data_IF_751280270177
#
_entry.id   IF_751280270177
#
_cell.length_a   1.000
_cell.length_b   1.000
_cell.length_c   1.000
_cell.angle_alpha   90.00
_cell.angle_beta   90.00
_cell.angle_gamma   90.00
#
_symmetry.space_group_name_H-M   'P 1'
#
loop_
_entity.id
_entity.type
_entity.pdbx_description
1 polymer ?
#
# COMPACT_ATOMS: atom_id res chain seq x y z
N UNK A 1 56.83 -13.24 -13.30
CA UNK A 1 56.44 -13.97 -12.09
C UNK A 1 54.81 -14.51 -13.20
N UNK A 2 54.82 -15.89 -13.62
CA UNK A 2 53.59 -16.48 -14.05
C UNK A 2 52.50 -16.42 -12.60
N UNK A 3 51.50 -15.87 -12.91
CA UNK A 3 50.33 -16.42 -11.88
C UNK A 3 50.13 -18.19 -11.48
N UNK A 4 50.40 -18.08 -10.76
CA UNK A 4 50.18 -19.69 -10.41
C UNK A 4 48.56 -20.11 -10.52
N UNK A 5 48.40 -20.47 -11.64
CA UNK A 5 47.38 -21.46 -12.60
C UNK A 5 46.69 -22.13 -11.13
N UNK A 6 45.45 -22.19 -10.74
CA UNK A 6 45.24 -22.06 -9.83
C UNK A 6 44.30 -23.78 -10.15
N UNK A 7 44.70 -25.01 -9.69
CA UNK A 7 43.47 -25.73 -9.79
C UNK A 7 42.12 -25.48 -10.55
N UNK A 8 41.60 -26.23 -11.09
CA UNK A 8 40.48 -26.04 -11.51
C UNK A 8 39.46 -26.61 -10.32
N UNK A 9 39.67 -28.27 -10.31
CA UNK A 9 39.23 -28.70 -9.12
C UNK A 9 39.36 -28.33 -7.95
N UNK A 10 40.15 -27.26 -7.09
CA UNK A 10 40.14 -26.64 -6.19
C UNK A 10 39.61 -25.32 -5.95
N UNK A 11 39.34 -24.83 -7.42
CA UNK A 11 38.83 -23.93 -7.29
C UNK A 11 36.79 -24.10 -7.01
N UNK A 12 37.08 -25.44 -7.59
CA UNK A 12 35.51 -26.71 -7.98
C UNK A 12 34.99 -26.70 -6.21
N UNK A 13 35.52 -26.92 -5.81
CA UNK A 13 35.31 -27.69 -4.21
C UNK A 13 35.53 -26.57 -3.28
N UNK A 14 36.52 -25.64 -3.54
CA UNK A 14 36.08 -24.17 -2.73
C UNK A 14 34.80 -23.50 -3.07
N UNK A 15 34.14 -23.43 -4.52
CA UNK A 15 32.81 -22.82 -4.88
C UNK A 15 31.93 -23.12 -4.22
N UNK A 16 32.01 -25.19 -4.19
CA UNK A 16 31.06 -25.75 -3.39
C UNK A 16 30.67 -25.62 -1.74
N UNK A 17 31.79 -25.36 -1.32
CA UNK A 17 32.13 -25.04 0.50
C UNK A 17 31.53 -24.10 0.77
N UNK A 18 31.67 -22.82 -0.09
CA UNK A 18 31.10 -21.56 0.25
C UNK A 18 29.70 -21.32 -0.23
N UNK A 19 28.88 -22.24 -1.06
CA UNK A 19 27.45 -23.06 -1.20
C UNK A 19 27.02 -23.36 -0.32
N UNK A 20 27.35 -24.98 0.09
CA UNK A 20 26.90 -25.27 1.93
C UNK A 20 26.68 -24.42 2.77
N UNK A 21 27.86 -23.57 2.70
CA UNK A 21 27.75 -22.08 3.94
C UNK A 21 26.42 -20.90 3.72
N UNK A 22 26.49 -20.62 2.24
CA UNK A 22 25.44 -20.33 2.38
C UNK A 22 24.14 -20.72 2.27
N UNK A 23 24.47 -22.17 2.42
CA UNK A 23 23.06 -22.92 2.71
C UNK A 23 22.47 -22.88 3.98
N UNK A 24 23.79 -22.83 4.87
CA UNK A 24 23.66 -23.01 6.36
C UNK A 24 23.18 -21.66 6.95
N UNK A 25 23.70 -20.67 6.33
CA UNK A 25 23.33 -19.42 6.46
C UNK A 25 21.59 -18.80 6.45
N UNK A 26 21.52 -19.52 5.10
CA UNK A 26 19.83 -19.17 5.00
C UNK A 26 19.11 -19.60 5.62
N UNK A 27 19.14 -20.74 6.63
CA UNK A 27 18.13 -21.14 7.36
C UNK A 27 18.30 -19.84 9.06
N UNK A 28 18.84 -19.61 9.13
CA UNK A 28 19.01 -18.40 10.02
C UNK A 28 18.64 -16.92 9.72
N UNK A 29 18.47 -16.61 8.26
CA UNK A 29 17.99 -15.90 8.07
C UNK A 29 16.14 -15.47 7.70
N UNK A 30 15.92 -16.85 7.70
CA UNK A 30 14.73 -16.98 8.32
C UNK A 30 13.92 -16.22 9.67
N UNK A 31 14.58 -15.98 10.77
CA UNK A 31 14.75 -15.36 11.63
C UNK A 31 15.56 -14.73 12.11
N UNK A 32 15.39 -13.42 11.45
CA UNK A 32 16.56 -12.27 12.28
C UNK A 32 17.03 -12.95 14.10
N UNK A 33 16.29 -12.76 14.63
CA UNK A 33 16.93 -13.04 16.31
C UNK A 33 17.95 -14.21 16.24
N UNK A 34 17.82 -15.40 15.89
CA UNK A 34 18.44 -16.92 15.81
C UNK A 34 19.98 -16.48 14.68
N UNK A 35 20.12 -15.46 13.79
CA UNK A 35 21.42 -14.89 12.98
C UNK A 35 22.29 -13.77 15.00
N UNK A 36 21.63 -13.75 15.11
CA UNK A 36 22.03 -12.67 16.09
C UNK A 36 22.79 -13.77 17.38
N UNK A 37 21.77 -14.53 17.97
CA UNK A 37 22.44 -15.51 19.02
C UNK A 37 23.07 -16.54 18.34
N UNK A 38 23.47 -16.83 17.03
CA UNK A 38 24.27 -18.26 16.90
C UNK A 38 25.76 -17.50 16.77
N UNK A 39 26.45 -18.79 17.56
CA UNK A 39 27.90 -18.69 17.59
C UNK A 39 28.97 -19.19 15.84
N UNK A 40 27.85 -19.65 15.42
CA UNK A 40 28.60 -20.40 13.87
C UNK A 40 29.22 -19.57 13.03
N UNK A 41 28.86 -18.51 12.67
CA UNK A 41 28.82 -17.17 11.81
C UNK A 41 29.40 -16.32 12.45
N UNK A 42 30.83 -15.87 12.57
CA UNK A 42 31.30 -14.53 13.06
C UNK A 42 31.06 -13.71 12.34
N UNK A 43 29.72 -13.25 12.21
CA UNK A 43 29.43 -11.66 11.12
C UNK A 43 29.52 -10.77 11.88
N UNK A 44 30.16 -9.49 11.18
CA UNK A 44 29.80 -7.97 11.70
C UNK A 44 28.80 -7.84 11.89
N UNK A 45 28.12 -6.55 12.53
CA UNK A 45 26.69 -6.72 12.63
C UNK A 45 26.42 -5.74 11.43
N UNK A 46 27.29 -4.63 10.71
CA UNK A 46 26.78 -4.43 9.35
C UNK A 46 26.41 -5.55 8.29
N UNK A 47 27.50 -6.64 8.30
CA UNK A 47 27.20 -7.92 7.27
C UNK A 47 25.92 -8.51 7.15
N UNK A 48 25.49 -8.14 9.07
CA UNK A 48 24.39 -9.13 9.50
C UNK A 48 23.01 -8.41 8.76
N UNK A 49 23.15 -7.04 9.08
CA UNK A 49 22.31 -6.43 8.25
C UNK A 49 21.74 -6.10 7.21
N UNK A 50 23.22 -5.95 6.60
CA UNK A 50 23.17 -6.68 4.33
C UNK A 50 22.40 -7.89 4.35
N UNK A 51 22.90 -9.25 4.98
CA UNK A 51 22.33 -10.01 4.81
C UNK A 51 20.77 -9.95 4.72
N UNK A 52 20.22 -9.46 5.88
CA UNK A 52 19.01 -9.36 5.99
C UNK A 52 18.51 -8.68 5.09
N UNK A 53 18.58 -7.75 4.82
CA UNK A 53 17.67 -6.37 3.99
C UNK A 53 18.31 -7.15 2.55
N UNK A 54 19.19 -7.80 1.86
CA UNK A 54 18.84 -8.63 0.86
C UNK A 54 18.23 -9.84 1.27
N UNK A 55 18.42 -10.41 1.61
CA UNK A 55 17.23 -11.77 2.11
C UNK A 55 15.79 -11.05 2.36
N UNK A 56 15.25 -10.40 2.41
CA UNK A 56 14.05 -9.55 2.95
C UNK A 56 13.44 -8.69 1.37
N UNK A 57 14.67 -8.47 0.52
CA UNK A 57 14.65 -8.02 -0.62
C UNK A 57 13.49 -8.56 -1.34
N UNK A 58 12.78 -8.12 -2.42
CA UNK A 58 11.61 -8.77 -3.18
C UNK A 58 11.78 -8.13 -4.59
N UNK A 59 11.19 -9.19 -5.55
CA UNK A 59 11.09 -8.41 -6.94
C UNK A 59 9.95 -8.14 -7.22
N UNK A 60 9.77 -6.76 -7.93
CA UNK A 60 8.66 -5.72 -7.62
C UNK A 60 7.71 -6.77 -8.83
N UNK A 61 8.08 -7.35 -9.82
CA UNK A 61 7.59 -8.51 -10.76
C UNK A 61 6.76 -9.63 -10.30
N UNK A 62 7.78 -10.19 -9.57
CA UNK A 62 6.96 -11.36 -8.99
C UNK A 62 5.89 -10.86 -7.71
N UNK A 63 6.39 -9.48 -7.28
CA UNK A 63 5.28 -9.50 -5.95
C UNK A 63 3.73 -8.82 -6.84
N UNK A 64 3.94 -8.39 -7.62
CA UNK A 64 2.98 -8.18 -9.08
C UNK A 64 1.99 -9.03 -9.32
N UNK A 65 2.50 -10.70 -9.51
CA UNK A 65 1.49 -11.34 -9.86
C UNK A 65 0.61 -12.08 -8.80
N UNK A 66 1.10 -12.01 -7.57
CA UNK A 66 0.15 -12.30 -6.33
C UNK A 66 -0.26 -11.45 -5.53
N UNK A 67 -0.04 -9.89 -5.41
CA UNK A 67 -0.66 -9.16 -5.37
C UNK A 67 -2.13 -9.22 -5.35
N UNK A 68 -2.95 -8.88 -4.26
CA UNK A 68 -4.22 -9.23 -4.30
C UNK A 68 -4.82 -10.47 -4.50
N UNK A 69 -4.18 -11.30 -4.70
CA UNK A 69 -4.50 -12.75 -4.95
C UNK A 69 -4.91 -13.23 -2.96
N UNK A 70 -5.58 -13.74 -2.74
CA UNK A 70 -5.87 -14.75 -1.11
C UNK A 70 -4.42 -16.01 -1.26
N UNK A 71 -3.18 -15.52 -0.46
CA UNK A 71 -1.91 -16.06 -0.28
C UNK A 71 -2.82 -17.66 0.41
N UNK A 72 -3.31 -18.83 -0.35
CA UNK A 72 -3.09 -20.05 -0.08
C UNK A 72 -2.30 -21.22 -0.18
N UNK A 73 -2.47 -22.19 -0.06
CA UNK A 73 -1.52 -23.62 -0.14
C UNK A 73 -1.74 -24.08 -1.87
N UNK A 74 -2.61 -23.48 -1.80
CA UNK A 74 -3.16 -23.84 -3.83
C UNK A 74 -1.78 -23.03 -4.47
N UNK A 75 -2.03 -21.80 -4.51
CA UNK A 75 -1.28 -21.04 -4.94
C UNK A 75 0.07 -21.31 -5.07
N UNK A 76 1.07 -21.85 -4.27
CA UNK A 76 1.97 -22.75 -4.66
C UNK A 76 2.41 -23.21 -5.96
N UNK A 77 1.55 -23.88 -7.20
CA UNK A 77 1.10 -24.52 -7.67
C UNK A 77 1.52 -23.20 -9.33
N UNK A 78 0.76 -22.42 -9.09
CA UNK A 78 0.72 -20.72 -9.66
C UNK A 78 2.73 -20.45 -9.72
N UNK A 79 3.31 -20.53 -9.05
CA UNK A 79 4.67 -20.20 -9.17
C UNK A 79 5.65 -20.74 -9.87
N UNK A 80 5.24 -21.71 -10.19
CA UNK A 80 6.29 -22.10 -11.56
C UNK A 80 5.54 -21.03 -12.83
N UNK A 81 4.93 -21.15 -12.98
CA UNK A 81 4.09 -20.03 -14.07
C UNK A 81 4.66 -18.57 -13.65
N UNK A 82 4.77 -18.17 -12.36
CA UNK A 82 5.12 -16.80 -12.21
C UNK A 82 6.59 -16.55 -12.50
N UNK A 83 7.49 -18.00 -12.05
CA UNK A 83 9.00 -17.90 -12.28
C UNK A 83 9.28 -17.88 -13.77
N UNK A 84 8.33 -18.65 -14.69
CA UNK A 84 8.33 -18.68 -16.19
C UNK A 84 8.20 -16.94 -16.66
N UNK A 85 7.20 -16.74 -16.24
CA UNK A 85 6.74 -15.04 -16.73
C UNK A 85 7.71 -14.07 -16.26
N UNK A 86 8.56 -14.21 -15.30
CA UNK A 86 9.03 -13.12 -14.16
C UNK A 86 10.77 -13.43 -13.95
N UNK A 87 10.95 -14.72 -15.39
CA UNK A 87 12.20 -15.20 -15.21
C UNK A 87 12.92 -15.31 -14.08
N UNK A 88 12.53 -14.65 -13.10
CA UNK A 88 12.94 -15.43 -11.35
C UNK A 88 13.40 -16.81 -10.90
N UNK A 89 14.17 -17.41 -10.57
CA UNK A 89 13.94 -18.48 -9.89
C UNK A 89 13.13 -18.93 -8.95
N UNK A 90 12.46 -19.77 -9.36
CA UNK A 90 11.59 -20.84 -8.34
C UNK A 90 12.04 -20.94 -6.89
N UNK A 91 13.22 -20.71 -6.85
CA UNK A 91 13.14 -20.65 -4.65
C UNK A 91 13.36 -19.51 -4.16
N UNK A 92 13.64 -18.52 -5.37
CA UNK A 92 13.47 -17.13 -4.98
C UNK A 92 11.60 -16.63 -4.97
N UNK A 93 10.89 -16.99 -5.98
CA UNK A 93 9.60 -16.99 -5.69
C UNK A 93 8.68 -17.51 -4.56
N UNK A 94 9.26 -18.68 -4.09
CA UNK A 94 8.38 -19.56 -2.90
C UNK A 94 9.50 -18.54 -1.85
N UNK A 95 10.82 -17.99 -1.47
CA UNK A 95 10.88 -17.20 -0.57
C UNK A 95 10.04 -15.95 -0.34
N UNK A 96 9.94 -15.18 -1.65
CA UNK A 96 8.97 -14.02 -1.54
C UNK A 96 7.42 -14.18 -1.07
N UNK A 97 6.89 -15.71 -1.31
CA UNK A 97 5.75 -15.89 -1.05
C UNK A 97 5.75 -16.15 0.30
N UNK A 98 6.23 -16.89 0.81
CA UNK A 98 6.74 -17.91 2.02
C UNK A 98 6.93 -16.63 2.95
N UNK A 99 7.83 -15.87 3.10
CA UNK A 99 8.07 -14.78 3.74
C UNK A 99 7.02 -13.71 3.96
N UNK A 100 6.51 -13.37 2.95
CA UNK A 100 4.72 -12.67 3.08
C UNK A 100 4.19 -12.97 3.84
N UNK A 101 3.51 -14.74 3.89
CA UNK A 101 2.85 -15.35 4.09
C UNK A 101 3.19 -15.63 6.09
N UNK A 102 4.62 -15.61 6.28
CA UNK A 102 5.31 -15.61 7.87
C UNK A 102 4.77 -14.28 8.51
N UNK A 103 5.43 -13.32 7.94
CA UNK A 103 5.55 -11.94 8.01
C UNK A 103 4.06 -11.50 8.49
N UNK A 104 2.69 -12.47 7.52
CA UNK A 104 1.64 -12.26 8.21
C UNK A 104 1.58 -12.57 9.60
N UNK A 105 1.83 -13.72 9.55
CA UNK A 105 1.73 -15.08 10.83
C UNK A 105 1.93 -14.13 12.07
N UNK A 106 3.52 -13.62 11.64
CA UNK A 106 4.44 -13.51 12.92
C UNK A 106 4.10 -11.84 13.69
N UNK A 107 3.89 -10.63 12.32
CA UNK A 107 4.14 -9.39 12.84
C UNK A 107 2.70 -9.11 13.08
N UNK A 108 1.41 -9.55 12.37
CA UNK A 108 0.23 -9.07 13.07
C UNK A 108 -0.16 -9.18 14.60
N UNK A 109 0.77 -10.28 15.61
CA UNK A 109 1.00 -9.91 16.83
C UNK A 109 1.60 -9.03 17.19
N UNK A 110 2.62 -7.98 16.53
CA UNK A 110 2.89 -6.85 16.96
C UNK A 110 2.09 -5.29 16.61
N UNK A 111 1.17 -5.18 15.87
CA UNK A 111 0.81 -4.07 15.59
C UNK A 111 -0.72 -4.06 16.73
N UNK A 112 -0.88 -4.55 17.76
CA UNK A 112 -1.40 -4.04 18.58
C UNK A 112 -0.73 -2.74 19.31
N UNK A 113 -1.34 -1.72 19.69
CA UNK A 113 -1.01 -0.63 20.30
C UNK A 113 -0.40 -1.22 22.40
N UNK A 114 0.07 -1.36 21.80
CA UNK A 114 1.34 -1.41 23.35
C UNK A 114 2.24 -0.57 22.66
N UNK A 115 1.85 0.73 23.32
CA UNK A 115 3.50 1.48 23.01
C UNK A 115 4.76 1.61 24.11
N UNK A 116 4.24 0.01 24.54
CA UNK A 116 5.54 -0.22 25.27
C UNK A 116 5.97 -2.13 24.72
N UNK A 117 5.59 -2.29 22.79
CA UNK A 117 5.89 -2.86 22.36
C UNK A 117 6.36 -2.26 21.05
N UNK A 118 7.03 -1.31 20.71
CA UNK A 118 8.21 -1.29 20.21
C UNK A 118 9.41 -2.06 20.58
N UNK A 119 9.40 -3.00 19.79
CA UNK A 119 10.96 -3.94 20.36
C UNK A 119 11.59 -3.03 20.86
N UNK A 120 12.08 -3.07 22.06
CA UNK A 120 12.99 -2.77 22.98
C UNK A 120 13.42 -4.61 23.20
N UNK A 121 14.41 -4.51 21.82
CA UNK A 121 15.71 -5.15 22.03
C UNK A 121 16.33 -4.07 21.95
N UNK A 122 16.41 -3.82 23.23
CA UNK A 122 17.65 -2.44 23.72
C UNK A 122 18.06 -2.99 24.84
N UNK A 123 18.19 -4.52 25.10
CA UNK A 123 19.02 -5.18 25.85
C UNK A 123 19.28 -6.29 26.04
N UNK A 124 19.07 -7.11 24.34
CA UNK A 124 19.92 -7.66 24.25
C UNK A 124 20.24 -7.79 22.71
N UNK A 125 21.37 -7.31 22.21
CA UNK A 125 21.95 -7.54 20.86
C UNK A 125 21.53 -6.46 19.84
N UNK A 126 21.73 -5.33 19.81
CA UNK A 126 21.65 -4.86 18.70
C UNK A 126 20.84 -5.00 16.99
N UNK A 127 19.65 -5.16 17.52
CA UNK A 127 18.68 -6.00 16.00
C UNK A 127 17.68 -5.09 16.31
N UNK A 128 17.65 -3.71 16.76
CA UNK A 128 16.44 -3.32 16.50
C UNK A 128 15.99 -3.14 15.09
N UNK A 129 15.02 -4.29 14.48
CA UNK A 129 13.93 -3.50 14.00
C UNK A 129 13.21 -2.90 13.63
N UNK A 130 13.73 -1.67 14.02
CA UNK A 130 13.05 -0.24 13.93
C UNK A 130 12.63 0.36 12.34
N UNK A 131 11.12 0.34 11.80
CA UNK A 131 10.90 1.07 11.47
C UNK A 131 11.17 1.21 10.07
N UNK A 132 12.21 0.39 9.64
CA UNK A 132 12.44 0.19 8.14
C UNK A 132 11.84 0.03 6.63
N UNK A 133 12.18 1.24 5.75
CA UNK A 133 11.26 1.40 4.53
C UNK A 133 11.04 0.16 4.05
N UNK A 134 11.81 -0.90 4.60
CA UNK A 134 11.52 -2.24 4.09
C UNK A 134 10.08 -3.10 4.34
N UNK A 135 9.88 -2.88 6.15
CA UNK A 135 9.40 -2.73 6.92
C UNK A 135 7.53 -2.92 6.16
N UNK A 136 7.67 -1.41 6.11
CA UNK A 136 6.42 -0.41 5.61
C UNK A 136 6.25 -1.51 4.15
N UNK A 137 7.08 -1.75 3.55
CA UNK A 137 6.49 -2.10 2.16
C UNK A 137 5.81 -3.48 2.48
N UNK A 138 6.66 -4.51 3.48
CA UNK A 138 5.56 -5.72 3.56
C UNK A 138 4.36 -5.45 4.36
N UNK A 139 4.12 -4.97 5.45
CA UNK A 139 2.81 -4.07 5.74
C UNK A 139 1.85 -4.01 4.67
N UNK A 140 2.54 -2.59 4.02
CA UNK A 140 1.35 -2.71 2.75
C UNK A 140 1.43 -3.93 1.55
N UNK A 141 2.12 -4.59 1.07
CA UNK A 141 1.67 -6.30 0.76
C UNK A 141 0.41 -6.85 1.29
N UNK A 142 1.29 -7.43 2.34
CA UNK A 142 0.33 -8.18 3.42
C UNK A 142 -1.38 -7.18 4.05
N UNK A 143 -1.40 -6.33 4.25
CA UNK A 143 -2.31 -5.78 3.99
C UNK A 143 -3.41 -5.43 2.91
N UNK A 144 -2.57 -5.53 1.81
CA UNK A 144 -3.21 -5.81 0.49
C UNK A 144 -3.72 -6.74 0.21
N UNK A 145 -3.07 -7.70 0.21
CA UNK A 145 -3.41 -9.57 -0.29
C UNK A 145 -4.34 -9.56 1.14
N UNK A 146 -4.58 -9.29 2.40
CA UNK A 146 -5.11 -9.12 3.13
C UNK A 146 -6.84 -8.99 3.17
N UNK A 147 -6.77 -7.63 2.44
CA UNK A 147 -8.23 -7.18 2.08
C UNK A 147 -8.46 -7.35 0.47
N UNK A 148 -7.85 -8.03 0.03
CA UNK A 148 -7.86 -8.03 -1.76
C UNK A 148 -7.92 -7.21 -2.19
N UNK A 149 -7.76 -6.32 -2.36
CA UNK A 149 -7.13 -5.36 -3.50
C UNK A 149 -6.73 -5.66 -5.12
N UNK A 150 -7.80 -5.18 -5.88
CA UNK A 150 -7.66 -5.82 -7.12
C UNK A 150 -6.61 -4.72 -7.84
N UNK A 151 -5.41 -5.51 -7.87
CA UNK A 151 -4.30 -4.62 -8.53
C UNK A 151 -3.99 -5.18 -10.30
N UNK A 152 -4.65 -6.45 -10.57
CA UNK A 152 -4.61 -7.05 -11.96
C UNK A 152 -4.73 -6.13 -12.86
N UNK A 153 -5.62 -5.52 -12.87
CA UNK A 153 -6.94 -5.02 -14.52
C UNK A 153 -5.81 -4.61 -15.29
N UNK A 154 -6.09 -4.45 -16.37
CA UNK A 154 -5.18 -3.68 -17.22
C UNK A 154 -5.24 -2.40 -17.45
N UNK A 155 -6.26 -2.07 -17.26
CA UNK A 155 -6.00 -0.29 -16.10
C UNK A 155 -5.16 0.22 -15.32
N UNK A 156 -4.92 -0.69 -14.52
CA UNK A 156 -3.72 -0.46 -13.73
C UNK A 156 -2.52 -1.17 -13.89
N UNK A 157 -2.06 -1.65 -15.05
CA UNK A 157 -0.46 -1.85 -15.53
C UNK A 157 0.51 -1.09 -15.47
N UNK A 158 0.13 0.05 -15.90
CA UNK A 158 0.93 1.74 -15.55
C UNK A 158 1.01 1.87 -14.56
N UNK A 159 0.89 1.18 -13.59
CA UNK A 159 1.10 1.86 -12.19
C UNK A 159 2.24 0.40 -11.48
N UNK A 160 3.19 0.96 -11.07
CA UNK A 160 4.01 -0.11 -10.40
C UNK A 160 4.05 -0.06 -8.89
N UNK A 161 4.71 -1.33 -8.42
CA UNK A 161 4.67 -1.72 -7.13
C UNK A 161 4.73 -0.77 -5.93
N UNK A 162 5.52 0.97 -6.40
CA UNK A 162 5.82 1.40 -5.07
C UNK A 162 4.47 2.60 -4.77
N UNK A 163 3.94 2.92 -5.93
CA UNK A 163 2.23 3.95 -6.06
C UNK A 163 1.44 2.43 -5.45
N UNK A 164 1.40 1.81 -5.40
CA UNK A 164 0.52 1.05 -4.30
C UNK A 164 0.85 0.95 -3.13
N UNK A 165 1.88 0.57 -2.64
CA UNK A 165 2.53 0.55 -1.79
C UNK A 165 2.53 1.46 -0.94
N UNK A 166 3.01 2.79 -1.52
CA UNK A 166 2.54 4.49 -1.10
C UNK A 166 1.14 4.59 -0.70
N UNK A 167 -0.35 4.51 -1.29
CA UNK A 167 -1.28 4.34 -1.02
C UNK A 167 -1.53 3.63 0.17
N UNK A 168 -1.63 2.58 -0.01
CA UNK A 168 -1.94 1.53 1.25
C UNK A 168 -1.08 2.02 2.66
N UNK A 169 0.53 2.32 2.34
CA UNK A 169 0.56 3.03 4.00
C UNK A 169 0.32 4.27 4.71
N UNK A 170 -0.50 4.95 3.33
CA UNK A 170 -1.31 6.41 3.86
C UNK A 170 -3.06 5.79 4.31
N UNK A 171 -3.07 4.47 3.81
CA UNK A 171 -4.44 4.31 4.33
C UNK A 171 -3.95 3.25 5.89
N UNK A 172 -3.15 2.53 5.65
CA UNK A 172 -2.91 2.08 7.26
C UNK A 172 -2.58 2.64 8.04
N UNK A 173 -1.80 4.09 7.66
CA UNK A 173 -1.67 4.89 8.86
C UNK A 173 -2.77 5.81 9.41
N UNK A 174 -4.10 5.70 8.25
CA UNK A 174 -5.00 6.57 8.09
C UNK A 174 -6.33 5.76 8.70
N UNK A 175 -6.57 4.73 8.22
CA UNK A 175 -8.14 4.25 8.06
C UNK A 175 -7.82 3.28 9.05
N UNK A 176 -7.01 2.28 9.45
CA UNK A 176 -7.00 1.28 10.42
C UNK A 176 -7.03 1.75 12.37
N UNK A 177 -7.18 0.92 12.75
CA UNK A 177 -8.04 1.44 14.24
C UNK A 177 -6.92 1.91 15.01
N UNK A 178 -7.24 2.90 15.72
CA UNK A 178 -6.13 3.77 16.34
C UNK A 178 -6.74 3.30 17.96
N UNK A 179 -6.97 2.95 18.33
CA UNK A 179 -7.67 2.31 19.35
C UNK A 179 -7.14 0.79 20.16
N UNK A 180 -6.08 0.83 21.15
CA UNK A 180 -5.45 -0.37 21.63
C UNK A 180 -6.35 -1.55 22.08
N UNK A 181 -7.59 -1.02 22.56
CA UNK A 181 -8.43 -1.58 23.40
C UNK A 181 -9.49 -2.34 22.08
N UNK A 182 -9.40 -1.80 20.98
CA UNK A 182 -10.31 -2.67 20.01
C UNK A 182 -10.63 -4.01 20.42
N UNK A 183 -12.43 -4.49 20.97
CA UNK A 183 -12.20 -5.96 21.23
C UNK A 183 -12.56 -6.58 20.09
N UNK A 184 -12.62 -5.70 18.95
CA UNK A 184 -13.24 -6.56 17.50
C UNK A 184 -12.39 -6.84 16.38
N UNK A 185 -11.05 -6.12 16.69
CA UNK A 185 -9.80 -5.90 15.99
C UNK A 185 -8.91 -7.72 16.56
N UNK A 186 -8.62 -8.51 15.88
CA UNK A 186 -7.78 -10.02 16.11
C UNK A 186 -6.87 -9.25 15.65
N UNK A 187 -6.85 -8.19 14.17
CA UNK A 187 -5.31 -8.11 13.60
C UNK A 187 -5.55 -6.78 13.31
N UNK A 188 -4.40 -6.02 13.42
CA UNK A 188 -4.28 -4.89 13.44
C UNK A 188 -3.87 -4.81 11.70
N UNK A 189 -4.65 -5.47 10.84
CA UNK A 189 -4.69 -5.53 9.14
C UNK A 189 -6.03 -4.95 8.93
N UNK A 190 -7.01 -5.06 9.89
CA UNK A 190 -8.28 -4.80 9.49
C UNK A 190 -8.59 -3.62 9.04
N UNK A 191 -9.40 -2.78 8.66
CA UNK A 191 -9.77 -1.37 8.51
C UNK A 191 -10.95 -1.25 9.33
N UNK A 192 -10.86 0.33 10.08
CA UNK A 192 -11.20 0.48 11.32
C UNK A 192 -13.18 0.38 10.92
N UNK A 193 -13.89 -0.72 11.40
CA UNK A 193 -15.45 -1.11 10.99
C UNK A 193 -15.82 0.37 11.81
N UNK A 194 -15.53 0.92 12.60
CA UNK A 194 -16.12 2.05 12.92
C UNK A 194 -16.18 3.18 12.60
N UNK A 195 -15.16 3.21 11.76
CA UNK A 195 -14.47 4.79 10.90
C UNK A 195 -15.49 4.45 9.19
N UNK A 196 -15.23 2.86 9.03
CA UNK A 196 -15.90 2.30 7.70
C UNK A 196 -17.61 2.89 8.22
N UNK A 197 -17.74 2.53 8.82
CA UNK A 197 -19.50 2.68 9.23
C UNK A 197 -20.13 4.21 9.36
N UNK A 198 -19.39 5.18 9.66
CA UNK A 198 -19.34 6.25 10.33
C UNK A 198 -19.46 7.09 8.63
N UNK A 199 -18.48 6.29 7.68
CA UNK A 199 -18.19 7.09 6.39
C UNK A 199 -19.31 6.76 5.65
N UNK A 200 -20.17 5.58 5.77
CA UNK A 200 -21.27 5.68 5.03
C UNK A 200 -22.49 6.35 5.33
N UNK A 201 -22.72 7.17 6.08
CA UNK A 201 -23.49 8.20 6.64
C UNK A 201 -23.18 9.52 6.09
N UNK A 202 -21.85 9.67 5.26
CA UNK A 202 -21.33 10.86 4.33
C UNK A 202 -22.41 10.56 2.79
N UNK A 203 -22.74 9.54 2.68
CA UNK A 203 -24.06 9.54 1.65
C UNK A 203 -25.09 10.61 2.16
N UNK A 204 -25.30 11.30 2.96
CA UNK A 204 -25.97 12.58 3.29
C UNK A 204 -25.45 13.83 2.68
N UNK A 205 -24.27 13.93 1.90
CA UNK A 205 -23.66 14.82 1.47
C UNK A 205 -24.18 15.06 -0.24
N UNK A 206 -25.04 13.65 -0.62
CA UNK A 206 -25.65 13.72 -1.87
C UNK A 206 -26.97 14.02 -1.71
N UNK A 207 -27.46 14.69 -0.76
CA UNK A 207 -28.66 14.95 -0.75
C UNK A 207 -29.34 16.44 -1.61
N UNK A 208 -30.02 16.93 -2.15
CA UNK A 208 -29.61 17.99 -3.14
C UNK A 208 -29.49 18.90 -2.41
N UNK A 209 -29.75 19.69 -1.31
CA UNK A 209 -29.62 20.73 -0.62
C UNK A 209 -28.11 20.79 0.27
N UNK A 210 -27.55 19.73 0.33
CA UNK A 210 -26.53 19.71 1.33
C UNK A 210 -25.31 19.84 0.07
N UNK A 211 -25.41 18.83 -0.96
CA UNK A 211 -24.52 18.96 -2.09
C UNK A 211 -24.60 20.30 -3.12
N UNK A 212 -25.62 20.36 -2.77
CA UNK A 212 -25.62 22.45 -3.98
C UNK A 212 -24.82 22.96 -2.71
N UNK A 213 -24.88 23.43 -1.32
CA UNK A 213 -23.79 23.75 -0.54
C UNK A 213 -22.39 23.80 -0.38
N UNK A 214 -21.99 22.54 -0.69
CA UNK A 214 -20.94 21.59 -0.78
C UNK A 214 -20.49 22.37 -2.42
N UNK A 215 -21.09 21.92 -3.42
CA UNK A 215 -20.64 22.65 -4.55
C UNK A 215 -20.34 24.14 -4.57
N UNK A 216 -21.16 24.99 -3.61
CA UNK A 216 -21.31 26.11 -3.95
C UNK A 216 -19.89 26.53 -3.17
N UNK A 217 -19.18 25.98 -1.78
CA UNK A 217 -18.18 26.45 -0.95
C UNK A 217 -16.99 26.07 -2.35
N UNK A 218 -17.13 24.61 -2.82
CA UNK A 218 -15.63 24.07 -3.79
C UNK A 218 -16.01 25.32 -4.49
N UNK A 219 -16.65 25.92 -5.37
CA UNK A 219 -16.84 26.89 -6.20
C UNK A 219 -16.17 28.09 -5.56
N UNK A 220 -16.30 28.77 -4.43
CA UNK A 220 -16.04 29.98 -3.67
C UNK A 220 -15.09 30.04 -3.77
N UNK A 221 -14.36 28.38 -3.36
CA UNK A 221 -13.17 28.34 -3.05
C UNK A 221 -12.37 28.39 -4.84
N UNK A 222 -12.64 27.62 -5.62
CA UNK A 222 -12.08 27.08 -7.12
C UNK A 222 -12.41 28.46 -7.58
N UNK A 223 -12.78 29.53 -8.06
CA UNK A 223 -13.29 30.45 -8.73
C UNK A 223 -12.65 31.01 -9.86
N UNK A 224 -10.95 30.87 -9.40
CA UNK A 224 -9.73 31.30 -10.38
C UNK A 224 -8.97 30.25 -11.05
N UNK A 225 -9.23 28.97 -10.58
CA UNK A 225 -8.48 27.70 -10.73
C UNK A 225 -8.48 26.86 -11.72
N UNK A 226 -9.81 26.39 -11.51
CA UNK A 226 -10.70 25.17 -12.30
C UNK A 226 -11.85 25.78 -13.39
N UNK A 227 -11.80 25.77 -14.85
CA UNK A 227 -12.38 26.60 -15.68
C UNK A 227 -13.42 26.11 -15.83
N UNK A 228 -14.20 24.80 -15.19
CA UNK A 228 -15.66 24.45 -15.61
C UNK A 228 -15.96 24.00 -14.18
N UNK A 229 -17.28 24.28 -14.11
CA UNK A 229 -18.42 23.98 -12.51
C UNK A 229 -18.88 22.88 -12.97
N UNK A 230 -18.68 22.23 -13.94
CA UNK A 230 -19.81 20.74 -14.13
C UNK A 230 -19.05 19.70 -13.47
N UNK A 231 -17.09 20.02 -13.80
CA UNK A 231 -16.29 18.66 -13.62
C UNK A 231 -15.99 19.08 -11.80
N UNK A 232 -15.87 20.02 -11.31
CA UNK A 232 -15.80 19.82 -9.67
C UNK A 232 -17.41 18.96 -9.06
N UNK A 233 -18.33 19.58 -9.83
CA UNK A 233 -19.67 19.07 -9.04
C UNK A 233 -19.68 16.94 -9.39
N UNK A 234 -19.31 16.94 -10.56
CA UNK A 234 -18.93 15.48 -10.56
C UNK A 234 -17.81 14.82 -9.75
N UNK A 235 -16.69 15.19 -9.84
CA UNK A 235 -15.94 14.62 -8.75
C UNK A 235 -15.93 15.31 -7.08
N UNK A 236 -16.86 15.95 -7.28
CA UNK A 236 -17.26 15.82 -5.96
C UNK A 236 -18.35 14.82 -5.38
N UNK A 237 -19.11 14.63 -6.38
CA UNK A 237 -20.08 13.39 -6.39
C UNK A 237 -19.30 11.95 -6.35
N UNK A 238 -18.39 11.95 -6.98
CA UNK A 238 -17.11 10.74 -7.55
C UNK A 238 -16.79 10.91 -5.85
N UNK A 239 -16.09 11.51 -4.98
CA UNK A 239 -15.34 11.14 -3.80
C UNK A 239 -16.27 11.15 -2.60
N UNK A 240 -17.53 11.60 -2.83
CA UNK A 240 -18.66 10.90 -1.39
C UNK A 240 -19.26 9.45 -1.77
N UNK A 241 -19.48 9.36 -3.08
CA UNK A 241 -19.71 7.73 -3.98
C UNK A 241 -18.19 6.59 -3.61
N UNK A 242 -17.10 7.17 -3.27
CA UNK A 242 -16.15 6.06 -3.31
C UNK A 242 -16.47 5.78 -1.70
N UNK A 243 -16.33 6.82 -0.78
CA UNK A 243 -16.08 7.26 0.67
C UNK A 243 -17.36 6.10 1.15
N UNK A 244 -19.04 6.25 1.00
CA UNK A 244 -19.47 5.56 1.42
C UNK A 244 -19.63 4.07 1.04
N UNK A 245 -19.23 3.84 -0.47
CA UNK A 245 -18.97 2.57 -1.15
C UNK A 245 -17.66 1.70 0.06
N UNK A 246 -16.96 2.41 0.33
CA UNK A 246 -15.60 1.66 1.59
C UNK A 246 -16.02 0.66 2.15
N UNK A 247 -17.45 1.04 3.00
CA UNK A 247 -18.27 0.14 4.02
C UNK A 247 -18.45 -1.12 3.24
N UNK A 248 -18.35 -1.53 1.77
CA UNK A 248 -19.00 -2.40 1.19
C UNK A 248 -17.87 -3.74 0.78
N UNK A 249 -17.58 -4.65 1.29
CA UNK A 249 -16.03 -5.42 0.99
C UNK A 249 -15.62 -5.22 -0.90
N UNK A 250 -16.70 -5.31 -1.31
CA UNK A 250 -16.74 -4.81 -2.99
C UNK A 250 -16.07 -3.87 -3.52
N UNK A 251 -16.46 -3.17 -3.37
CA UNK A 251 -16.24 -1.28 -3.28
C UNK A 251 -14.85 -1.52 -2.44
N UNK A 252 -14.40 -1.80 -2.28
CA UNK A 252 -13.14 -1.41 -1.12
C UNK A 252 -12.09 -2.49 -1.98
N UNK A 253 -12.42 -3.71 -2.42
CA UNK A 253 -11.14 -4.47 -2.96
C UNK A 253 -11.13 -3.48 -4.44
N UNK A 254 -12.07 -2.62 -5.37
CA UNK A 254 -12.42 -1.99 -6.28
C UNK A 254 -11.69 -1.24 -6.52
N UNK A 255 -11.47 -0.52 -5.05
CA UNK A 255 -10.90 0.82 -4.67
C UNK A 255 -9.49 1.96 -5.53
N UNK A 256 -9.01 1.27 -6.43
CA UNK A 256 -7.80 1.45 -7.29
C UNK A 256 -8.51 1.72 -8.43
N UNK A 257 -9.49 0.94 -8.84
CA UNK A 257 -9.98 0.80 -10.27
C UNK A 257 -11.06 2.35 -10.38
N UNK A 258 -11.67 2.24 -8.71
CA UNK A 258 -12.86 3.24 -8.69
C UNK A 258 -12.43 4.17 -8.62
N UNK A 259 -10.93 4.97 -8.04
CA UNK A 259 -9.98 5.66 -8.10
C UNK A 259 -10.00 6.42 -9.86
N UNK A 260 -8.90 5.64 -10.11
CA UNK A 260 -8.38 5.55 -11.73
C UNK A 260 -9.34 5.93 -12.90
N UNK A 261 -10.33 5.15 -12.72
CA UNK A 261 -11.66 5.03 -13.78
C UNK A 261 -12.84 6.07 -13.37
N UNK A 262 -13.30 6.25 -12.34
CA UNK A 262 -14.04 7.29 -12.28
C UNK A 262 -13.94 8.83 -12.45
N UNK A 263 -12.59 9.30 -11.80
CA UNK A 263 -12.06 10.62 -11.94
C UNK A 263 -11.27 10.08 -13.67
N UNK A 264 -11.27 10.10 -13.96
CA UNK A 264 -10.99 9.68 -15.46
C UNK A 264 -11.76 9.75 -16.66
N UNK A 265 -12.77 9.09 -16.13
CA UNK A 265 -14.06 9.29 -16.89
C UNK A 265 -14.97 10.51 -16.80
N UNK A 266 -14.78 11.28 -15.67
CA UNK A 266 -15.57 12.29 -15.61
C UNK A 266 -14.02 13.73 -16.08
N UNK A 267 -13.14 13.87 -16.27
CA UNK A 267 -12.31 14.10 -17.29
C UNK A 267 -12.25 14.13 -18.46
N UNK A 268 -12.52 13.02 -19.28
CA UNK A 268 -12.75 12.78 -21.05
C UNK A 268 -13.88 13.43 -20.95
N UNK A 269 -15.60 13.10 -20.31
CA UNK A 269 -16.20 13.56 -20.66
C UNK A 269 -16.39 15.42 -21.05
N UNK A 270 -15.36 15.95 -19.71
CA UNK A 270 -15.52 16.89 -19.77
C UNK A 270 -14.92 17.76 -21.19
N UNK A 271 -13.81 17.22 -21.49
CA UNK A 271 -12.81 17.76 -22.02
C UNK A 271 -12.80 17.24 -23.56
N UNK A 272 -13.75 16.53 -23.88
CA UNK A 272 -14.63 16.16 -25.48
C UNK A 272 -13.74 16.90 -26.43
N UNK A 273 -12.56 16.40 -27.04
CA UNK A 273 -11.45 16.32 -27.57
C UNK A 273 -10.75 15.37 -28.42
N UNK A 274 -11.68 14.47 -28.92
CA UNK A 274 -11.15 13.11 -29.71
C UNK A 274 -10.70 12.22 -28.80
N UNK A 275 -11.06 10.75 -29.34
CA UNK A 275 -10.94 9.43 -28.74
C UNK A 275 -8.77 9.49 -28.43
N UNK A 276 -8.92 9.92 -27.52
CA UNK A 276 -7.10 9.34 -27.50
C UNK A 276 -7.37 8.03 -27.11
N UNK A 277 -7.01 6.62 -27.50
CA UNK A 277 -6.96 5.63 -27.01
C UNK A 277 -6.71 5.57 -25.65
N UNK A 278 -7.27 4.52 -24.92
CA UNK A 278 -6.91 4.34 -23.53
C UNK A 278 -5.56 3.93 -23.03
N UNK A 279 -4.67 4.50 -24.07
CA UNK A 279 -2.64 3.72 -24.15
C UNK A 279 -2.18 4.75 -23.86
N UNK A 280 -2.55 6.52 -24.00
CA UNK A 280 -1.80 7.61 -23.89
C UNK A 280 -1.79 8.22 -22.90
N UNK A 281 -1.32 8.69 -22.05
CA UNK A 281 -0.58 9.40 -20.56
C UNK A 281 -1.63 9.93 -20.48
N UNK A 282 -2.28 9.92 -18.97
CA UNK A 282 -3.02 11.03 -18.32
C UNK A 282 -2.57 12.33 -17.74
N UNK A 283 -3.69 13.19 -18.82
CA UNK A 283 -2.48 14.49 -18.87
C UNK A 283 -2.73 15.47 -17.51
N UNK A 284 -0.86 15.84 -17.33
CA UNK A 284 -0.42 16.58 -16.58
C UNK A 284 -1.60 17.44 -15.40
N UNK A 285 -2.41 18.18 -17.01
CA UNK A 285 -3.53 18.80 -16.05
C UNK A 285 -4.43 18.07 -15.37
N UNK A 286 -4.97 17.08 -15.10
CA UNK A 286 -5.68 16.14 -14.61
C UNK A 286 -5.17 16.31 -13.55
N UNK A 287 -3.91 15.69 -12.88
CA UNK A 287 -3.13 15.24 -11.65
C UNK A 287 -3.45 16.84 -10.90
N UNK A 288 -3.07 17.94 -11.68
CA UNK A 288 -2.79 19.46 -11.12
C UNK A 288 -4.17 19.83 -10.68
N UNK A 289 -5.35 19.56 -11.67
CA UNK A 289 -6.42 19.84 -10.73
C UNK A 289 -6.76 19.26 -9.56
N UNK A 290 -6.21 17.89 -9.48
CA UNK A 290 -6.58 16.76 -8.44
C UNK A 290 -5.85 17.76 -6.72
N UNK A 291 -4.95 17.36 -7.53
CA UNK A 291 -4.06 18.19 -5.95
C UNK A 291 -4.14 19.44 -5.91
N UNK A 292 -5.14 20.16 -6.49
CA UNK A 292 -5.68 21.79 -6.59
C UNK A 292 -6.81 21.41 -5.68
N UNK A 293 -7.39 20.41 -5.85
CA UNK A 293 -9.04 20.59 -5.26
C UNK A 293 -9.34 19.68 -4.10
N UNK A 294 -8.83 18.77 -3.88
CA UNK A 294 -8.68 17.70 -2.31
C UNK A 294 -8.09 18.66 -1.22
N UNK A 295 -7.08 19.58 -1.42
CA UNK A 295 -7.11 20.30 0.21
C UNK A 295 -7.78 21.22 0.69
N UNK A 296 -8.25 21.63 -0.29
CA UNK A 296 -9.90 22.63 -0.43
C UNK A 296 -10.57 21.71 0.32
N UNK A 297 -11.40 20.41 -0.02
CA UNK A 297 -11.95 19.78 -0.07
C UNK A 297 -11.90 18.96 1.69
N UNK A 298 -10.54 19.10 1.81
CA UNK A 298 -9.81 18.78 3.51
C UNK A 298 -9.99 20.01 4.62
N UNK A 299 -10.02 20.95 3.62
CA UNK A 299 -9.72 22.30 4.98
C UNK A 299 -10.87 22.64 5.12
N UNK A 300 -12.19 22.83 4.03
CA UNK A 300 -13.29 23.90 3.66
C UNK A 300 -14.15 23.61 4.89
N UNK A 301 -14.29 24.49 5.94
CA UNK A 301 -15.24 24.79 6.54
C UNK A 301 -16.45 24.74 6.21
N UNK A 302 -16.95 25.00 4.98
CA UNK A 302 -17.94 25.46 4.77
C UNK A 302 -19.24 23.92 4.00
N UNK A 303 -17.84 22.78 3.82
CA UNK A 303 -18.50 21.40 3.99
C UNK A 303 -19.05 20.95 5.27
N UNK A 304 -18.35 21.60 6.24
CA UNK A 304 -18.25 21.30 7.60
C UNK A 304 -19.27 21.62 8.18
N UNK A 305 -20.06 22.99 7.89
CA UNK A 305 -21.48 23.68 8.70
C UNK A 305 -22.63 22.82 8.56
N UNK A 306 -23.08 21.76 8.27
CA UNK A 306 -23.61 20.87 8.62
C UNK A 306 -23.36 19.94 9.88
N UNK A 307 -22.24 19.09 9.71
CA UNK A 307 -21.53 18.61 9.99
C UNK A 307 -20.76 19.00 11.69
N UNK A 308 -20.69 20.32 11.99
CA UNK A 308 -20.16 20.97 12.97
C UNK A 308 -21.63 21.31 13.95
N UNK A 309 -22.77 21.04 13.02
CA UNK A 309 -24.17 20.72 14.04
C UNK A 309 -24.73 19.43 14.21
N UNK A 310 -23.83 18.36 13.56
CA UNK A 310 -24.49 17.10 13.51
C UNK A 310 -23.57 16.19 14.58
N UNK A 311 -22.21 16.35 14.38
CA UNK A 311 -21.17 15.66 14.86
C UNK A 311 -19.92 15.74 14.53
N UNK A 312 -19.39 16.94 15.98
CA UNK A 312 -17.71 16.72 15.93
C UNK A 312 -16.84 15.17 15.54
N UNK A 313 -17.78 14.15 15.33
CA UNK A 313 -17.03 12.62 15.21
C UNK A 313 -16.56 12.89 13.42
N UNK A 314 -18.45 13.22 12.81
CA UNK A 314 -18.28 12.80 11.13
C UNK A 314 -17.34 14.00 10.77
N UNK A 315 -17.01 15.33 11.70
CA UNK A 315 -15.34 15.78 10.57
C UNK A 315 -14.29 15.58 10.57
N UNK A 316 -14.23 14.77 12.30
CA UNK A 316 -12.72 14.01 11.60
C UNK A 316 -12.59 13.17 10.65
N UNK A 317 -13.73 12.47 10.93
CA UNK A 317 -13.92 11.24 9.56
C UNK A 317 -13.29 11.73 8.33
N UNK A 318 -14.25 12.33 7.80
CA UNK A 318 -14.33 13.02 6.38
C UNK A 318 -12.85 13.45 6.33
N UNK A 319 -12.22 14.44 7.00
CA UNK A 319 -10.93 14.87 6.96
C UNK A 319 -10.06 13.59 7.22
N UNK A 320 -10.10 12.59 7.25
CA UNK A 320 -8.98 11.41 7.55
C UNK A 320 -9.20 10.95 6.89
N UNK A 321 -10.30 10.58 6.07
CA UNK A 321 -10.76 10.23 4.45
C UNK A 321 -10.03 10.59 3.47
N UNK A 322 -10.75 12.15 3.37
CA UNK A 322 -10.11 13.05 2.23
C UNK A 322 -8.67 13.48 1.87
N UNK A 323 -8.12 13.43 3.37
CA UNK A 323 -6.64 13.89 3.11
C UNK A 323 -5.67 12.36 2.51
N UNK A 324 -6.41 11.24 3.27
CA UNK A 324 -5.80 10.00 2.47
C UNK A 324 -6.10 10.00 1.05
N UNK A 325 -7.21 9.83 1.05
CA UNK A 325 -7.60 9.96 -0.69
C UNK A 325 -6.91 11.00 -1.87
N UNK A 326 -6.69 12.28 -0.53
CA UNK A 326 -6.04 13.38 -1.90
C UNK A 326 -4.39 12.81 -2.13
N UNK A 327 -4.13 12.10 -0.86
CA UNK A 327 -2.59 11.51 -1.68
C UNK A 327 -2.62 10.32 -2.43
N UNK A 328 -3.36 9.68 -2.23
CA UNK A 328 -3.31 8.04 -3.33
C UNK A 328 -3.81 8.41 -4.02
N UNK A 329 -4.57 9.88 -4.69
CA UNK A 329 -4.73 9.84 -5.93
C UNK A 329 -3.82 10.81 -6.66
N UNK A 330 -3.38 11.50 -5.87
CA UNK A 330 -1.69 12.65 -6.53
C UNK A 330 -0.51 11.57 -6.25
N UNK A 331 -0.70 10.29 -6.14
CA UNK A 331 0.30 9.31 -6.48
C UNK A 331 -0.18 8.30 -7.74
N UNK A 332 -1.44 8.23 -7.94
CA UNK A 332 -1.91 7.18 -9.02
C UNK A 332 -1.89 7.92 -10.08
N UNK A 333 -1.80 8.82 -10.14
CA UNK A 333 -1.96 9.72 -11.17
C UNK A 333 -0.55 10.27 -11.66
N UNK A 334 0.50 10.02 -12.73
CA UNK A 334 1.45 9.67 -13.03
C UNK A 334 1.74 11.32 -13.77
N UNK A 335 3.11 12.31 -13.52
CA UNK A 335 3.20 13.02 -14.53
C UNK A 335 3.79 12.85 -15.49
#
# INVERSE_FOLDING_TARGET
MKEPDVPLELLKSDVLDHYRTLLMLERLLHSPVHLAEQWTFQLAPQTQRMLIAKYYDFDASVVREFLGKKLSSRNRKDLDEVSEKTGVDIKSCRRQVGQSLLYTRNVISIRCPKPSLIWQVHDHHHLTIEFSPEIRKYAALVYTTHNRFETGKKKLLYLRLEDFVFCVDQMISSWSCRNPNCKYEESGMEMDREFLQQLREMKLLLDKDHHDRLKDAVLFSLRTQISKHTLQDSLTRTLVNIAYGLNHSKDLRDFFIDVVEKYHHHYEEHNCTRRISRHNFLPNSLKEKLAQFFPYIASDVLILSPFNNLDPHLHEVWTRYSETMAKCVCKLYPA
#
